data_IF_172564384990
#
_entry.id   IF_172564384990
#
_cell.length_a   1.000
_cell.length_b   1.000
_cell.length_c   1.000
_cell.angle_alpha   90.00
_cell.angle_beta   90.00
_cell.angle_gamma   90.00
#
_symmetry.space_group_name_H-M   'P 1'
#
loop_
_entity.id
_entity.type
_entity.pdbx_description
1 polymer ?
#
# COMPACT_ATOMS: atom_id res chain seq x y z
N UNK A 1 34.04 8.04 25.71
CA UNK A 1 33.18 7.94 24.70
C UNK A 1 32.93 6.83 24.65
N UNK A 2 32.02 5.56 24.91
CA UNK A 2 32.94 4.11 24.62
C UNK A 2 31.46 4.03 23.11
N UNK A 3 32.23 3.75 21.89
CA UNK A 3 31.49 3.43 20.62
C UNK A 3 31.01 2.29 20.50
N UNK A 4 29.34 2.10 20.99
CA UNK A 4 28.63 0.76 20.89
C UNK A 4 28.98 0.56 19.23
N UNK A 5 29.71 -0.78 19.05
CA UNK A 5 29.74 -1.52 17.67
C UNK A 5 28.49 -1.39 17.57
N UNK A 6 28.18 -2.01 15.90
CA UNK A 6 27.30 -2.53 15.51
C UNK A 6 26.49 -3.85 16.10
N UNK A 7 25.53 -3.98 16.41
CA UNK A 7 24.77 -5.42 17.29
C UNK A 7 24.46 -6.46 15.82
N UNK A 8 25.44 -7.51 16.12
CA UNK A 8 25.59 -9.05 15.18
C UNK A 8 24.19 -9.05 14.76
N UNK A 9 24.00 -8.98 13.74
CA UNK A 9 22.60 -9.83 13.36
C UNK A 9 22.70 -10.83 13.19
N UNK A 10 21.88 -11.94 14.55
CA UNK A 10 22.03 -13.07 14.18
C UNK A 10 21.64 -14.19 13.25
N UNK A 11 22.28 -14.51 12.13
CA UNK A 11 21.71 -15.32 10.91
C UNK A 11 20.25 -16.35 11.35
N UNK A 12 19.06 -15.97 10.80
CA UNK A 12 18.20 -16.65 10.84
C UNK A 12 18.18 -18.39 10.33
N UNK A 13 18.07 -18.98 11.09
CA UNK A 13 18.31 -20.61 11.16
C UNK A 13 17.18 -20.76 9.83
N UNK A 14 17.71 -21.82 9.03
CA UNK A 14 16.69 -21.67 7.47
C UNK A 14 15.29 -22.86 8.24
N UNK A 15 14.28 -22.37 7.65
CA UNK A 15 13.07 -23.02 7.86
C UNK A 15 13.58 -25.11 7.19
N UNK A 16 13.59 -25.68 8.61
CA UNK A 16 13.16 -27.08 8.13
C UNK A 16 11.80 -27.62 8.20
N UNK A 17 11.44 -28.19 6.74
CA UNK A 17 10.06 -28.84 7.32
C UNK A 17 9.60 -30.15 8.19
N UNK A 18 10.75 -30.56 8.40
CA UNK A 18 10.79 -32.00 9.09
C UNK A 18 10.54 -31.82 11.08
N UNK A 19 10.56 -30.46 11.38
CA UNK A 19 10.26 -30.41 12.92
C UNK A 19 8.18 -30.23 12.94
N UNK A 20 7.61 -31.58 12.80
CA UNK A 20 6.14 -31.67 13.39
C UNK A 20 6.33 -31.34 14.55
N UNK A 21 5.66 -30.00 14.95
CA UNK A 21 5.48 -30.01 16.54
C UNK A 21 4.93 -31.27 16.78
N UNK A 22 5.05 -31.69 18.08
CA UNK A 22 4.50 -31.92 19.12
C UNK A 22 2.76 -31.74 19.50
N UNK A 23 1.86 -31.98 19.82
CA UNK A 23 0.59 -31.59 19.74
C UNK A 23 0.36 -30.81 21.20
N UNK A 24 1.57 -30.45 21.97
CA UNK A 24 1.55 -29.57 22.95
C UNK A 24 2.24 -28.11 22.96
N UNK A 25 2.40 -27.66 21.60
CA UNK A 25 2.84 -26.46 21.21
C UNK A 25 1.72 -25.96 20.27
N UNK A 26 0.65 -25.73 20.69
CA UNK A 26 -0.30 -25.33 19.67
C UNK A 26 -0.48 -23.74 20.02
N UNK A 27 0.34 -22.95 19.29
CA UNK A 27 0.69 -21.43 19.12
C UNK A 27 0.18 -21.57 17.56
N UNK A 28 -0.87 -20.96 16.50
CA UNK A 28 -0.72 -20.98 15.13
C UNK A 28 0.28 -20.82 14.31
N UNK A 29 0.62 -21.76 13.62
CA UNK A 29 1.96 -21.24 12.57
C UNK A 29 2.38 -19.43 12.43
N UNK A 30 1.08 -18.79 12.16
CA UNK A 30 0.92 -17.45 12.14
C UNK A 30 1.20 -17.26 13.50
N UNK A 31 1.14 -17.22 14.59
CA UNK A 31 1.17 -16.53 16.03
C UNK A 31 3.08 -16.59 16.26
N UNK A 32 3.54 -18.11 15.85
CA UNK A 32 4.86 -18.38 16.00
C UNK A 32 5.30 -17.76 15.16
N UNK A 33 5.22 -17.53 13.71
CA UNK A 33 5.78 -16.40 12.82
C UNK A 33 5.75 -14.78 12.92
N UNK A 34 4.80 -14.46 13.31
CA UNK A 34 4.25 -13.14 14.26
C UNK A 34 5.36 -12.91 15.60
N UNK A 35 6.06 -13.79 16.64
CA UNK A 35 6.25 -13.30 17.35
C UNK A 35 7.77 -13.56 16.81
N UNK A 36 8.26 -14.18 16.32
CA UNK A 36 9.81 -14.21 15.45
C UNK A 36 9.67 -12.85 14.76
N UNK A 37 8.90 -12.55 13.89
CA UNK A 37 9.05 -10.76 13.20
C UNK A 37 9.17 -9.85 13.99
N UNK A 38 8.59 -10.17 15.18
CA UNK A 38 8.63 -8.55 16.50
C UNK A 38 9.86 -8.83 16.90
N UNK A 39 10.52 -9.97 17.08
CA UNK A 39 11.61 -10.27 17.78
C UNK A 39 12.65 -9.45 16.89
N UNK A 40 12.63 -9.77 15.29
CA UNK A 40 13.91 -9.00 14.96
C UNK A 40 13.55 -7.51 14.74
N UNK A 41 12.21 -7.23 15.39
CA UNK A 41 12.22 -5.90 15.20
C UNK A 41 11.47 -5.53 13.71
N UNK A 42 10.96 -6.18 13.32
CA UNK A 42 10.45 -5.67 11.70
C UNK A 42 9.03 -4.78 11.87
N UNK A 43 8.39 -5.51 12.88
CA UNK A 43 7.55 -4.47 13.13
C UNK A 43 7.32 -3.07 13.66
N UNK A 44 8.77 -2.94 14.01
CA UNK A 44 8.96 -1.53 14.69
C UNK A 44 8.86 -0.34 13.51
N UNK A 45 8.02 0.57 14.35
CA UNK A 45 7.55 1.85 13.38
C UNK A 45 8.94 3.20 12.96
N UNK A 46 8.79 3.25 12.02
CA UNK A 46 10.19 4.54 10.99
C UNK A 46 9.75 5.94 11.48
N UNK A 47 9.70 6.48 12.40
CA UNK A 47 9.04 7.81 11.97
C UNK A 47 10.14 8.64 11.16
N UNK A 48 11.48 8.78 11.10
CA UNK A 48 12.20 9.05 10.65
C UNK A 48 12.01 8.88 9.13
N UNK A 49 12.02 7.93 8.62
CA UNK A 49 11.64 7.09 7.50
C UNK A 49 10.67 7.94 6.93
N UNK A 50 9.29 8.08 7.52
CA UNK A 50 8.22 8.40 6.84
C UNK A 50 8.21 9.96 6.92
N UNK A 51 8.99 10.85 7.72
CA UNK A 51 9.12 12.19 8.09
C UNK A 51 10.02 12.32 6.69
N UNK A 52 11.10 11.59 6.32
CA UNK A 52 11.64 12.02 5.26
C UNK A 52 10.43 11.76 3.44
N UNK A 53 10.33 10.69 3.57
CA UNK A 53 9.06 10.41 2.68
C UNK A 53 8.41 11.37 1.86
N UNK A 54 7.00 11.72 3.46
CA UNK A 54 6.82 12.57 3.35
C UNK A 54 6.81 13.96 3.24
N UNK A 55 7.96 14.63 3.43
CA UNK A 55 8.83 15.95 2.99
C UNK A 55 9.27 15.69 1.40
N UNK A 56 9.98 14.49 1.30
CA UNK A 56 10.33 14.68 -0.31
C UNK A 56 9.29 14.50 -1.07
N UNK A 57 8.25 13.83 -1.12
CA UNK A 57 7.07 13.41 -1.87
C UNK A 57 6.15 15.15 -1.86
N UNK A 58 6.37 15.61 -0.58
CA UNK A 58 5.29 16.80 -1.23
C UNK A 58 6.80 17.82 -1.77
N UNK A 59 7.45 17.86 -2.02
CA UNK A 59 7.98 18.94 -2.27
C UNK A 59 8.07 18.92 -3.65
N UNK A 60 7.92 17.30 -4.22
CA UNK A 60 8.12 16.37 -5.66
C UNK A 60 6.73 17.12 -5.92
N UNK A 61 5.69 16.93 -5.29
CA UNK A 61 4.05 17.48 -5.97
C UNK A 61 4.70 19.16 -6.26
N UNK A 62 4.62 19.59 -5.14
CA UNK A 62 4.82 21.28 -4.92
C UNK A 62 5.62 22.01 -6.79
N UNK A 63 6.69 20.98 -6.53
CA UNK A 63 7.99 21.03 -7.84
C UNK A 63 6.79 20.76 -9.01
N UNK A 64 5.90 19.73 -9.16
CA UNK A 64 5.58 19.27 -10.65
C UNK A 64 3.94 20.33 -10.69
N UNK A 65 3.63 20.72 -9.54
CA UNK A 65 2.29 21.71 -9.86
C UNK A 65 2.67 23.23 -10.56
N UNK A 66 4.15 23.55 -9.96
CA UNK A 66 5.24 24.86 -10.15
C UNK A 66 5.42 24.41 -11.83
N UNK A 67 5.98 23.79 -12.22
CA UNK A 67 6.42 23.16 -13.42
C UNK A 67 5.27 23.05 -13.92
N UNK A 68 4.10 22.56 -13.81
CA UNK A 68 2.84 22.54 -15.09
C UNK A 68 2.36 23.70 -15.27
N UNK A 69 2.36 24.81 -13.76
CA UNK A 69 2.01 26.78 -14.47
C UNK A 69 3.11 27.09 -15.15
N UNK A 70 4.39 26.93 -14.76
CA UNK A 70 5.16 27.69 -15.89
C UNK A 70 5.44 27.12 -17.24
N UNK A 71 5.20 25.71 -17.71
CA UNK A 71 5.07 25.03 -18.53
C UNK A 71 4.25 25.60 -19.76
N UNK A 72 3.05 25.48 -19.04
CA UNK A 72 2.24 26.54 -20.07
C UNK A 72 1.64 25.76 -20.97
N UNK A 73 0.84 26.49 -22.31
CA UNK A 73 0.61 25.78 -23.18
C UNK A 73 1.74 25.04 -23.95
N UNK A 74 2.05 23.93 -23.67
CA UNK A 74 3.05 23.35 -24.56
C UNK A 74 2.98 21.82 -24.16
N UNK A 75 3.44 20.66 -25.22
CA UNK A 75 3.13 19.55 -25.57
C UNK A 75 4.33 18.94 -24.57
N UNK A 76 5.43 20.21 -23.86
CA UNK A 76 5.96 19.52 -22.63
C UNK A 76 4.97 19.22 -21.01
N UNK A 77 3.74 19.37 -21.12
CA UNK A 77 2.74 18.99 -20.30
C UNK A 77 2.60 17.82 -20.55
N UNK A 78 2.71 16.87 -20.94
CA UNK A 78 2.67 15.03 -21.52
C UNK A 78 3.64 14.65 -20.56
N UNK A 79 4.77 15.86 -20.40
CA UNK A 79 6.30 15.20 -19.40
C UNK A 79 5.84 15.01 -17.81
N UNK A 80 5.08 16.50 -17.86
CA UNK A 80 4.70 17.05 -16.22
C UNK A 80 3.83 15.90 -15.95
N UNK A 81 2.76 15.60 -16.91
CA UNK A 81 1.66 14.73 -16.67
C UNK A 81 2.05 13.32 -16.00
N UNK A 82 3.33 13.37 -17.16
CA UNK A 82 3.54 12.01 -16.54
C UNK A 82 4.50 11.54 -15.30
N UNK A 83 5.44 12.81 -15.04
CA UNK A 83 5.81 13.07 -13.77
C UNK A 83 4.94 13.07 -12.67
N UNK A 84 3.81 13.69 -12.19
CA UNK A 84 2.82 13.78 -11.37
C UNK A 84 1.84 12.75 -11.24
N UNK A 85 1.86 11.98 -12.61
CA UNK A 85 1.33 10.49 -12.36
C UNK A 85 2.03 9.44 -11.27
N UNK A 86 3.34 9.52 -11.44
CA UNK A 86 4.49 8.94 -10.18
C UNK A 86 4.47 9.38 -8.95
N UNK A 87 4.07 10.69 -8.98
CA UNK A 87 4.09 11.27 -7.87
C UNK A 87 2.75 10.89 -7.00
N UNK A 88 1.70 10.72 -7.44
CA UNK A 88 0.62 10.69 -6.88
C UNK A 88 0.32 9.83 -6.37
N UNK A 89 0.94 8.46 -7.54
CA UNK A 89 0.99 7.14 -6.57
C UNK A 89 1.75 7.10 -5.46
N UNK A 90 3.06 7.81 -5.24
CA UNK A 90 3.58 7.91 -4.07
C UNK A 90 2.46 8.12 -3.03
N UNK A 91 2.28 9.61 -3.54
CA UNK A 91 0.85 9.92 -2.17
C UNK A 91 -0.31 8.99 -1.66
N UNK A 92 -0.43 8.37 -2.85
CA UNK A 92 -1.09 7.22 -2.46
C UNK A 92 -0.80 6.02 -1.91
N UNK A 93 0.09 5.68 -1.88
CA UNK A 93 1.24 4.99 -0.33
C UNK A 93 1.32 5.58 0.53
N UNK A 94 1.95 6.40 0.45
CA UNK A 94 1.60 7.46 1.76
C UNK A 94 0.70 7.01 2.99
N UNK A 95 -0.71 7.63 1.44
CA UNK A 95 -2.10 7.75 2.44
C UNK A 95 -2.65 6.40 2.59
N UNK A 96 -1.97 4.82 2.53
CA UNK A 96 -2.15 3.72 2.42
C UNK A 96 -1.55 3.18 3.72
N UNK A 97 -0.55 3.65 4.31
CA UNK A 97 0.50 3.15 5.11
C UNK A 97 0.10 4.19 6.09
N UNK A 98 -0.35 5.23 5.82
CA UNK A 98 -1.32 6.03 7.16
C UNK A 98 -2.39 5.03 7.56
N UNK A 99 -3.32 4.54 6.50
CA UNK A 99 -4.40 3.67 6.84
C UNK A 99 -4.29 2.51 7.58
N UNK A 100 -2.99 2.10 7.32
CA UNK A 100 -2.61 0.84 8.25
C UNK A 100 -2.01 1.10 9.75
N UNK A 101 -1.88 2.43 9.88
CA UNK A 101 -0.98 3.10 10.86
C UNK A 101 0.53 2.66 11.07
N UNK A 102 1.18 2.55 10.04
CA UNK A 102 2.75 2.23 10.12
C UNK A 102 3.17 3.47 10.59
N UNK A 103 2.74 5.00 10.13
CA UNK A 103 3.52 6.25 10.30
C UNK A 103 2.89 6.35 11.84
N UNK A 104 2.07 6.35 12.44
CA UNK A 104 1.75 6.70 13.28
C UNK A 104 0.85 5.95 14.20
N UNK A 105 1.28 5.80 15.68
CA UNK A 105 0.76 4.61 16.55
C UNK A 105 -0.71 5.33 16.64
N UNK A 106 -0.82 6.91 17.16
CA UNK A 106 -1.79 7.66 17.10
C UNK A 106 -2.92 7.37 16.06
N UNK A 107 -4.45 7.10 16.09
CA UNK A 107 -5.32 6.90 15.63
C UNK A 107 -5.48 8.58 14.92
N UNK A 108 -6.03 9.28 15.79
CA UNK A 108 -5.99 10.41 15.46
C UNK A 108 -4.82 11.47 14.08
N UNK A 109 -4.01 10.83 14.30
CA UNK A 109 -2.42 11.74 13.76
C UNK A 109 -2.20 10.58 12.06
N UNK A 110 -3.15 9.31 12.29
CA UNK A 110 -3.26 8.29 10.85
C UNK A 110 -4.36 8.91 10.37
N UNK A 111 -5.29 9.24 10.93
CA UNK A 111 -6.68 9.60 9.96
C UNK A 111 -6.24 11.33 9.66
N UNK A 112 -5.96 11.88 10.36
CA UNK A 112 -5.32 13.27 9.66
C UNK A 112 -4.80 13.14 8.71
N UNK A 113 -3.22 12.56 8.12
CA UNK A 113 -2.44 11.97 7.05
C UNK A 113 -3.34 11.60 6.11
N UNK A 114 -3.95 10.43 6.65
CA UNK A 114 -4.69 10.07 5.52
C UNK A 114 -5.95 10.90 5.03
N UNK A 115 -6.51 11.85 5.47
CA UNK A 115 -7.47 12.89 4.95
C UNK A 115 -6.75 13.92 4.29
N UNK A 116 -4.98 14.14 4.93
CA UNK A 116 -4.09 15.01 4.02
C UNK A 116 -3.91 14.51 2.61
N UNK A 117 -3.35 13.67 2.51
CA UNK A 117 -2.45 12.53 1.27
C UNK A 117 -3.81 12.26 0.39
N UNK A 118 -4.91 11.58 1.19
CA UNK A 118 -5.82 10.91 0.22
C UNK A 118 -7.08 12.35 -0.30
N UNK A 119 -7.47 13.11 0.48
CA UNK A 119 -8.10 14.41 -0.05
C UNK A 119 -7.85 15.45 -0.50
N UNK A 120 -6.77 16.07 -0.21
CA UNK A 120 -6.13 17.28 -0.54
C UNK A 120 -4.96 16.70 -1.70
N UNK A 121 -4.02 15.86 -1.02
CA UNK A 121 -3.22 15.21 -2.10
C UNK A 121 -3.07 14.72 -3.51
N UNK A 122 -4.38 13.70 -3.26
CA UNK A 122 -4.91 12.99 -5.17
C UNK A 122 -6.55 13.26 -5.03
N UNK A 123 -7.08 14.37 -4.59
CA UNK A 123 -8.54 14.32 -4.57
C UNK A 123 -9.08 12.82 -4.03
N UNK A 124 -8.56 12.07 -3.75
CA UNK A 124 -9.48 10.69 -3.24
C UNK A 124 -10.33 10.82 -1.98
N UNK A 125 -11.43 10.55 -1.57
CA UNK A 125 -12.02 10.06 -0.18
C UNK A 125 -11.30 9.43 0.41
N UNK A 126 -10.84 9.52 1.61
CA UNK A 126 -9.89 8.45 2.51
C UNK A 126 -11.10 7.83 3.14
N UNK A 127 -11.72 8.24 3.47
CA UNK A 127 -13.25 7.35 4.60
C UNK A 127 -13.71 6.22 3.47
N UNK A 128 -14.27 6.86 2.06
CA UNK A 128 -14.30 5.89 1.46
C UNK A 128 -13.07 4.78 0.69
N UNK A 129 -12.09 4.77 0.36
CA UNK A 129 -11.42 4.08 0.52
C UNK A 129 -10.80 3.19 1.55
N UNK A 130 -10.85 3.49 2.58
CA UNK A 130 -10.85 2.81 3.97
C UNK A 130 -11.76 2.29 4.32
N UNK A 131 -13.19 2.34 3.81
CA UNK A 131 -14.34 1.24 3.93
C UNK A 131 -13.81 0.38 2.76
N UNK A 132 -13.72 0.14 1.74
CA UNK A 132 -13.44 -0.20 0.34
C UNK A 132 -12.04 -1.49 1.04
N UNK A 133 -10.84 -0.72 1.33
CA UNK A 133 -9.83 -1.61 1.67
C UNK A 133 -10.29 -2.34 2.77
N UNK A 134 -11.16 -1.59 3.94
CA UNK A 134 -10.87 -2.41 4.93
C UNK A 134 -11.62 -3.68 4.93
N UNK A 135 -12.93 -3.91 3.67
CA UNK A 135 -13.79 -4.65 2.98
C UNK A 135 -12.89 -5.78 2.14
N UNK A 136 -11.44 -5.27 1.33
CA UNK A 136 -10.45 -6.39 0.50
C UNK A 136 -9.74 -6.76 1.81
N UNK A 137 -9.31 -6.37 3.14
CA UNK A 137 -8.70 -7.13 4.00
C UNK A 137 -9.29 -8.44 4.84
N UNK A 138 -10.92 -8.07 4.85
CA UNK A 138 -11.81 -8.95 5.70
C UNK A 138 -12.10 -10.70 4.37
N UNK A 139 -12.10 -10.05 3.10
CA UNK A 139 -12.67 -10.99 2.22
C UNK A 139 -11.42 -11.02 1.14
N UNK A 140 -10.30 -11.24 1.25
CA UNK A 140 -9.09 -11.19 0.14
C UNK A 140 -9.49 -11.79 -0.94
N UNK A 141 -9.81 -11.55 -2.35
CA UNK A 141 -10.04 -12.45 -3.79
C UNK A 141 -11.43 -13.04 -3.33
N UNK A 142 -12.02 -12.57 -2.48
CA UNK A 142 -13.50 -13.26 -2.58
C UNK A 142 -14.64 -12.85 -3.78
N UNK A 143 -14.80 -13.63 -4.44
CA UNK A 143 -16.07 -12.78 -5.49
C UNK A 143 -17.10 -12.82 -4.78
N UNK A 144 -17.97 -11.45 -5.20
CA UNK A 144 -18.88 -10.66 -4.94
C UNK A 144 -18.52 -10.18 -3.08
N UNK A 145 -17.35 -10.28 -2.56
CA UNK A 145 -17.61 -9.82 -1.53
C UNK A 145 -16.03 -8.73 -1.41
N UNK A 146 -14.89 -9.15 -1.85
CA UNK A 146 -13.80 -8.40 -2.01
C UNK A 146 -14.24 -7.23 -3.59
N UNK A 147 -13.93 -6.06 -2.94
CA UNK A 147 -14.20 -4.73 -3.51
C UNK A 147 -13.44 -4.65 -4.61
N UNK A 148 -12.19 -4.71 -4.65
CA UNK A 148 -10.91 -4.82 -5.09
C UNK A 148 -10.79 -5.64 -6.32
N UNK A 149 -11.62 -6.88 -6.54
CA UNK A 149 -11.91 -8.05 -7.82
C UNK A 149 -13.09 -8.29 -8.53
N UNK A 150 -13.94 -7.05 -8.17
CA UNK A 150 -15.50 -6.49 -8.70
C UNK A 150 -15.37 -6.21 -10.36
N UNK A 151 -16.07 -6.61 -10.66
CA UNK A 151 -16.33 -6.22 -12.29
C UNK A 151 -16.56 -5.07 -12.45
N UNK A 152 -15.16 -4.67 -13.24
CA UNK A 152 -15.09 -3.23 -13.89
C UNK A 152 -14.51 -3.00 -15.29
N UNK A 153 -13.55 -2.25 -15.23
CA UNK A 153 -12.85 -2.41 -16.42
C UNK A 153 -11.69 -3.52 -16.78
N UNK A 154 -11.93 -4.38 -15.47
CA UNK A 154 -10.76 -5.61 -15.51
C UNK A 154 -11.41 -6.99 -15.13
N UNK A 155 -11.75 -7.73 -15.37
CA UNK A 155 -12.02 -9.08 -15.45
C UNK A 155 -11.17 -10.12 -14.38
N UNK A 156 -11.06 -10.30 -13.29
CA UNK A 156 -10.27 -11.00 -12.68
C UNK A 156 -10.44 -12.36 -12.46
N UNK A 157 -11.47 -12.85 -12.95
CA UNK A 157 -11.60 -14.30 -13.05
C UNK A 157 -12.34 -14.79 -14.68
N UNK A 158 -11.79 -15.94 -14.95
CA UNK A 158 -12.64 -16.55 -16.15
C UNK A 158 -14.16 -16.17 -16.27
N UNK A 159 -14.53 -16.56 -15.06
CA UNK A 159 -16.29 -16.64 -14.57
C UNK A 159 -16.91 -15.34 -15.15
N UNK A 160 -16.04 -14.30 -14.57
CA UNK A 160 -16.47 -13.02 -14.66
C UNK A 160 -16.18 -12.37 -16.14
N UNK A 161 -15.45 -13.19 -17.26
CA UNK A 161 -15.26 -12.64 -18.39
C UNK A 161 -16.24 -13.11 -19.32
N UNK A 162 -16.34 -14.22 -18.97
CA UNK A 162 -17.56 -15.32 -19.45
C UNK A 162 -19.15 -14.27 -19.29
N UNK A 163 -19.50 -13.41 -18.25
CA UNK A 163 -20.53 -13.19 -18.15
C UNK A 163 -20.53 -12.28 -18.55
N UNK A 164 -19.68 -11.47 -19.07
CA UNK A 164 -19.56 -10.18 -19.73
C UNK A 164 -20.58 -9.83 -20.78
N UNK A 165 -21.02 -8.66 -21.27
CA UNK A 165 -21.34 -8.51 -22.70
C UNK A 165 -21.17 -7.69 -23.47
N UNK A 166 -21.79 -6.96 -24.86
CA UNK A 166 -21.21 -6.14 -25.15
C UNK A 166 -19.32 -5.23 -25.60
N UNK A 167 -18.82 -4.44 -25.51
CA UNK A 167 -17.89 -3.86 -25.43
C UNK A 167 -16.46 -4.72 -24.00
N UNK A 168 -17.30 -4.89 -23.26
CA UNK A 168 -16.97 -5.28 -22.06
C UNK A 168 -16.51 -6.89 -22.48
N UNK A 169 -17.06 -7.43 -22.99
CA UNK A 169 -17.03 -8.69 -23.53
C UNK A 169 -15.73 -8.96 -24.46
N UNK A 170 -15.43 -7.94 -25.26
CA UNK A 170 -14.02 -7.63 -26.25
C UNK A 170 -12.73 -7.40 -25.37
N UNK A 171 -13.20 -6.46 -24.62
CA UNK A 171 -11.84 -6.00 -23.68
C UNK A 171 -11.27 -7.10 -23.02
N UNK A 172 -12.26 -7.96 -22.31
CA UNK A 172 -11.78 -8.96 -21.25
C UNK A 172 -11.19 -9.63 -21.95
N UNK A 173 -11.59 -10.47 -23.60
CA UNK A 173 -10.62 -11.39 -24.09
C UNK A 173 -9.63 -10.71 -24.57
N UNK A 174 -9.40 -9.50 -24.41
CA UNK A 174 -7.65 -8.93 -24.96
C UNK A 174 -7.09 -9.23 -23.06
N UNK A 175 -7.50 -9.20 -22.45
CA UNK A 175 -6.50 -9.64 -20.90
C UNK A 175 -6.47 -11.20 -20.49
N UNK A 176 -6.58 -11.87 -21.47
CA UNK A 176 -6.04 -13.37 -21.52
C UNK A 176 -4.98 -13.59 -22.20
#
# INVERSE_FOLDING_TARGET
MRSRGPAAVTPLRPFQLSDTPSASTRGSDYARLSRQIRQVGLMERRPGHYAWRITVTVLLLAAGWATFVVVGDSWWQLAVAAFLAVIFTQVGFLGHDAGHRQISGSRQVSNVLGLLLGNLGIGMSYGWWNSKHTRHHLYPNAEGADPDIAVGVLAFTPGQAAASRGLASILFHCQA
#
